data_IF_176398278893
#
_entry.id   IF_176398278893
#
_cell.length_a   1.000
_cell.length_b   1.000
_cell.length_c   1.000
_cell.angle_alpha   90.00
_cell.angle_beta   90.00
_cell.angle_gamma   90.00
#
_symmetry.space_group_name_H-M   'P 1'
#
loop_
_entity.id
_entity.type
_entity.pdbx_description
1 polymer ?
#
# COMPACT_ATOMS: atom_id res chain seq x y z
N UNK A 1 4.24 6.36 24.69
CA UNK A 1 4.60 6.01 23.17
C UNK A 1 4.76 7.92 23.07
N UNK A 2 5.40 8.41 22.14
CA UNK A 2 5.10 9.75 21.28
C UNK A 2 4.47 9.44 19.90
N UNK A 3 3.72 10.52 19.16
CA UNK A 3 3.64 9.75 18.68
C UNK A 3 4.05 10.88 17.26
N UNK A 4 4.46 11.77 17.62
CA UNK A 4 4.98 13.10 17.60
C UNK A 4 6.58 12.95 16.35
N UNK A 5 6.73 13.51 15.18
CA UNK A 5 7.59 12.70 14.23
C UNK A 5 8.87 13.72 14.92
N UNK A 6 9.88 12.69 15.40
CA UNK A 6 11.21 13.91 14.90
C UNK A 6 11.59 14.81 14.04
N UNK A 7 12.65 15.80 13.91
CA UNK A 7 13.09 16.00 13.20
C UNK A 7 13.87 15.43 11.86
N UNK A 8 14.20 14.03 12.38
CA UNK A 8 14.98 13.32 11.30
C UNK A 8 13.38 12.94 10.52
N UNK A 9 12.84 12.25 11.20
CA UNK A 9 11.72 12.09 10.75
C UNK A 9 10.57 12.63 9.68
N UNK A 10 10.91 13.92 9.74
CA UNK A 10 9.68 15.18 9.33
C UNK A 10 10.68 15.52 8.14
N UNK A 11 12.15 15.38 8.63
CA UNK A 11 13.34 15.23 7.04
C UNK A 11 12.76 14.33 6.14
N UNK A 12 12.78 13.11 6.47
CA UNK A 12 12.47 11.88 5.91
C UNK A 12 11.22 12.16 4.82
N UNK A 13 10.26 12.04 5.81
CA UNK A 13 8.62 12.29 5.09
C UNK A 13 8.85 13.45 4.12
N UNK A 14 9.31 14.91 4.46
CA UNK A 14 8.78 15.82 3.10
C UNK A 14 10.40 15.59 2.13
N UNK A 15 11.27 14.65 2.34
CA UNK A 15 12.01 14.47 1.66
C UNK A 15 11.37 13.10 0.33
N UNK A 16 10.70 11.95 0.89
CA UNK A 16 9.94 11.55 -0.06
C UNK A 16 8.34 12.44 -0.51
N UNK A 17 8.13 12.85 -0.20
CA UNK A 17 7.26 13.57 -0.80
C UNK A 17 7.59 14.77 -1.60
N UNK A 18 8.34 15.40 -1.87
CA UNK A 18 9.73 15.93 -2.68
C UNK A 18 9.67 15.06 -4.18
N UNK A 19 10.16 13.74 -3.84
CA UNK A 19 10.46 13.11 -4.82
C UNK A 19 8.99 12.42 -5.20
N UNK A 20 8.01 12.62 -4.29
CA UNK A 20 6.55 11.33 -5.12
C UNK A 20 5.93 13.12 -5.81
N UNK A 21 6.09 13.93 -5.23
CA UNK A 21 6.00 15.29 -6.16
C UNK A 21 6.14 15.88 -7.23
N UNK A 22 7.66 15.04 -7.34
CA UNK A 22 8.75 15.60 -8.80
C UNK A 22 8.28 14.16 -9.42
N UNK A 23 8.43 13.20 -9.36
CA UNK A 23 8.89 11.89 -9.83
C UNK A 23 6.83 10.80 -10.48
N UNK A 24 5.80 11.37 -9.26
CA UNK A 24 4.63 11.01 -9.90
C UNK A 24 3.78 11.58 -9.77
N UNK A 25 3.41 12.85 -10.34
CA UNK A 25 2.25 13.84 -10.66
C UNK A 25 1.66 12.72 -11.37
N UNK A 26 -0.23 13.05 -11.46
CA UNK A 26 -1.27 12.68 -11.53
C UNK A 26 -0.97 11.82 -12.96
N UNK A 27 -0.92 12.72 -14.03
CA UNK A 27 -0.37 12.16 -15.54
C UNK A 27 0.40 10.68 -15.62
N UNK A 28 1.47 10.61 -14.58
CA UNK A 28 2.37 10.06 -14.42
C UNK A 28 2.17 8.26 -13.81
N UNK A 29 1.23 8.94 -13.03
CA UNK A 29 0.69 7.84 -12.22
C UNK A 29 -0.19 6.81 -13.16
N UNK A 30 -1.06 8.02 -14.23
CA UNK A 30 -1.93 7.01 -15.05
C UNK A 30 -1.63 6.33 -15.67
N UNK A 31 -0.03 6.30 -16.17
CA UNK A 31 0.08 5.58 -16.60
C UNK A 31 0.94 4.20 -16.68
N UNK A 32 1.04 3.68 -15.04
CA UNK A 32 0.96 2.58 -14.48
C UNK A 32 2.62 2.44 -13.70
N UNK A 33 2.71 1.01 -13.81
CA UNK A 33 4.30 1.17 -13.92
C UNK A 33 5.05 0.69 -14.44
N UNK A 34 5.99 1.60 -14.25
CA UNK A 34 7.26 1.68 -15.09
C UNK A 34 8.30 1.32 -14.56
N UNK A 35 9.63 0.96 -14.94
CA UNK A 35 10.84 0.06 -14.38
C UNK A 35 11.37 1.16 -13.97
N UNK A 36 11.94 1.90 -15.09
CA UNK A 36 12.90 3.37 -14.89
C UNK A 36 12.36 4.34 -13.91
N UNK A 37 11.21 4.18 -13.58
CA UNK A 37 11.00 5.27 -12.57
C UNK A 37 10.77 4.22 -11.18
N UNK A 38 11.00 2.84 -10.98
CA UNK A 38 10.85 2.10 -10.13
C UNK A 38 12.17 2.14 -9.45
N UNK A 39 13.56 2.06 -10.24
CA UNK A 39 14.67 2.06 -10.45
C UNK A 39 15.31 3.13 -9.82
N UNK A 40 14.15 4.55 -9.99
CA UNK A 40 14.93 5.46 -9.54
C UNK A 40 14.53 5.89 -8.81
N UNK A 41 13.48 5.90 -7.90
CA UNK A 41 12.77 5.61 -6.58
C UNK A 41 13.96 4.71 -5.73
N UNK A 42 14.30 3.52 -6.16
CA UNK A 42 15.21 2.35 -5.16
C UNK A 42 16.66 3.36 -5.43
N UNK A 43 17.25 4.66 -6.41
CA UNK A 43 18.40 5.27 -5.84
C UNK A 43 17.72 6.11 -4.77
N UNK A 44 16.81 6.60 -4.72
CA UNK A 44 16.65 7.75 -2.97
C UNK A 44 16.78 6.67 -1.61
N UNK A 45 16.63 5.45 -1.93
CA UNK A 45 16.96 4.60 -0.55
C UNK A 45 15.76 4.40 -0.24
N UNK A 46 14.88 4.24 -0.42
CA UNK A 46 13.28 4.41 -0.30
C UNK A 46 13.38 2.37 0.11
N UNK A 47 13.72 1.21 -0.74
CA UNK A 47 13.95 0.39 -0.57
C UNK A 47 14.95 -0.21 0.06
N UNK A 48 16.21 0.50 0.88
CA UNK A 48 17.19 0.32 1.30
C UNK A 48 16.97 0.54 3.05
N UNK A 49 16.11 1.22 3.15
CA UNK A 49 15.61 1.91 4.19
C UNK A 49 16.14 1.04 5.61
N UNK A 50 15.23 -0.23 5.71
CA UNK A 50 15.66 -1.22 6.70
C UNK A 50 17.27 -1.76 6.32
N UNK A 51 17.79 -2.19 5.40
CA UNK A 51 19.30 -2.58 5.36
C UNK A 51 20.41 -1.83 5.68
N UNK A 52 19.86 -0.38 5.75
CA UNK A 52 20.97 1.07 6.11
C UNK A 52 20.79 1.26 7.74
N UNK A 53 19.91 0.64 8.50
CA UNK A 53 19.29 0.75 9.31
C UNK A 53 18.23 1.49 10.27
N UNK A 54 17.52 2.21 9.21
CA UNK A 54 16.15 2.84 9.77
C UNK A 54 15.43 1.56 10.41
N UNK A 55 14.12 2.33 11.03
CA UNK A 55 13.37 1.26 11.82
C UNK A 55 11.92 1.10 11.04
N UNK A 56 11.35 0.64 11.04
CA UNK A 56 10.13 -0.08 10.47
C UNK A 56 9.24 1.46 10.72
N UNK A 57 8.96 1.89 12.06
CA UNK A 57 8.61 3.22 11.79
C UNK A 57 8.88 4.39 10.76
N UNK A 58 10.41 4.69 10.93
CA UNK A 58 10.84 5.41 9.68
C UNK A 58 10.21 4.71 8.18
N UNK A 59 10.06 3.45 7.77
CA UNK A 59 9.87 2.68 6.77
C UNK A 59 8.72 3.21 6.58
N UNK A 60 7.68 3.19 7.37
CA UNK A 60 5.62 3.65 7.56
C UNK A 60 5.62 4.95 7.23
N UNK A 61 6.37 5.99 7.44
CA UNK A 61 6.32 7.53 6.97
C UNK A 61 6.62 7.46 5.32
N UNK A 62 8.09 6.83 4.95
CA UNK A 62 8.14 7.20 3.90
C UNK A 62 7.03 6.03 3.07
N UNK A 63 6.55 4.63 3.38
CA UNK A 63 4.99 4.64 2.72
C UNK A 63 3.74 5.42 2.43
N UNK A 64 3.93 5.93 3.54
CA UNK A 64 2.02 6.94 3.87
C UNK A 64 2.68 8.22 2.22
N UNK A 65 3.87 8.41 2.30
CA UNK A 65 3.74 9.58 1.24
C UNK A 65 3.81 8.69 -0.37
N UNK A 66 3.83 7.43 -0.16
CA UNK A 66 4.01 6.63 -1.53
C UNK A 66 2.81 6.32 -1.72
N UNK A 67 1.48 6.37 -0.80
CA UNK A 67 0.68 6.15 -0.63
C UNK A 67 -0.41 6.97 -1.06
N UNK A 68 -0.19 8.17 -0.66
CA UNK A 68 -0.64 9.58 -0.74
C UNK A 68 -0.59 9.67 -2.49
N UNK A 69 0.64 9.60 -3.13
CA UNK A 69 0.79 9.57 -4.55
C UNK A 69 0.41 8.37 -5.37
N UNK A 70 0.04 7.56 -4.81
CA UNK A 70 -0.76 5.88 -4.93
C UNK A 70 0.22 5.40 -6.16
N UNK A 71 1.58 5.45 -5.60
CA UNK A 71 3.37 5.08 -6.11
C UNK A 71 2.54 3.78 -7.35
N UNK A 72 2.75 3.43 -8.54
CA UNK A 72 2.28 2.03 -8.97
C UNK A 72 3.28 1.23 -8.73
N UNK A 73 3.73 -0.22 -8.59
CA UNK A 73 4.55 -0.76 -8.52
C UNK A 73 5.04 -1.54 -7.44
N UNK A 74 5.38 -2.86 -7.27
CA UNK A 74 5.71 -4.00 -5.95
C UNK A 74 6.22 -3.41 -4.83
N UNK A 75 6.20 -2.04 -4.42
CA UNK A 75 6.73 -1.72 -3.58
C UNK A 75 7.32 -2.29 -2.50
N UNK A 76 6.32 -2.94 -1.46
CA UNK A 76 6.75 -3.51 -0.54
C UNK A 76 7.96 -4.37 -0.60
N UNK A 77 7.69 -4.91 -1.90
CA UNK A 77 8.46 -6.40 -2.13
C UNK A 77 9.67 -5.78 -2.84
N UNK A 78 9.95 -4.96 -2.82
CA UNK A 78 10.89 -3.93 -2.98
C UNK A 78 11.66 -4.07 -1.70
N UNK A 79 11.03 -3.79 -0.66
CA UNK A 79 11.52 -2.85 0.51
C UNK A 79 11.98 -4.93 1.47
N UNK A 80 11.36 -5.56 1.12
CA UNK A 80 11.23 -7.37 2.21
C UNK A 80 12.58 -7.69 1.64
N UNK A 81 12.82 -7.90 0.09
CA UNK A 81 13.75 -8.29 -1.07
C UNK A 81 14.78 -7.66 -0.94
N UNK A 82 14.70 -6.04 -0.49
CA UNK A 82 16.48 -5.41 -0.75
C UNK A 82 17.62 -6.00 -0.20
N UNK A 83 18.93 -5.88 -1.03
CA UNK A 83 19.97 -7.05 -0.96
C UNK A 83 19.50 -8.40 -1.18
N UNK A 84 18.91 -8.95 -0.79
CA UNK A 84 18.71 -10.67 -0.61
C UNK A 84 18.00 -11.16 -2.41
N UNK A 85 17.68 -9.97 -3.35
CA UNK A 85 17.11 -10.26 -4.78
C UNK A 85 17.63 -9.31 -5.32
N UNK A 86 18.10 -9.13 -6.40
CA UNK A 86 18.94 -8.83 -7.74
C UNK A 86 17.34 -8.12 -8.59
N UNK A 87 17.63 -6.86 -8.98
CA UNK A 87 16.03 -6.57 -10.26
C UNK A 87 14.71 -6.28 -9.31
N UNK A 88 13.33 -6.28 -9.81
CA UNK A 88 12.55 -5.56 -9.61
C UNK A 88 11.93 -7.26 -9.08
N UNK A 89 11.60 -7.64 -7.47
CA UNK A 89 10.80 -8.47 -6.91
C UNK A 89 9.13 -8.05 -7.44
N UNK A 90 8.44 -9.44 -7.13
CA UNK A 90 7.17 -9.09 -6.97
C UNK A 90 6.64 -10.13 -5.91
N UNK A 91 5.76 -10.96 -5.43
CA UNK A 91 5.56 -11.92 -4.66
C UNK A 91 3.86 -12.26 -4.18
N UNK A 92 3.86 -12.92 -3.57
CA UNK A 92 2.37 -13.21 -2.96
C UNK A 92 2.64 -14.10 -1.74
N UNK A 93 1.33 -14.54 -1.08
CA UNK A 93 1.43 -15.60 -0.28
C UNK A 93 0.75 -16.46 -1.33
N UNK A 94 1.50 -18.24 -1.04
CA UNK A 94 1.64 -19.18 -1.56
C UNK A 94 -0.76 -19.55 -1.97
N UNK A 95 -1.23 -19.42 -2.65
CA UNK A 95 -2.47 -20.11 -3.25
C UNK A 95 -2.33 -21.45 -2.64
N UNK A 96 -3.91 -21.66 -1.96
CA UNK A 96 -4.02 -23.15 -2.26
C UNK A 96 -4.49 -24.18 -3.00
N UNK A 97 -3.88 -25.75 -3.08
CA UNK A 97 -3.46 -26.33 -3.69
C UNK A 97 -4.63 -26.45 -4.98
N UNK A 98 -4.60 -26.33 -5.78
CA UNK A 98 -5.61 -26.74 -7.18
C UNK A 98 -5.94 -25.14 -7.65
N UNK A 99 -5.72 -24.23 -6.68
CA UNK A 99 -6.45 -22.60 -6.93
C UNK A 99 -4.96 -22.22 -7.76
N UNK A 100 -5.29 -20.79 -8.90
CA UNK A 100 -4.51 -20.02 -9.62
C UNK A 100 -3.81 -19.42 -8.83
N UNK A 101 -2.51 -19.04 -8.63
CA UNK A 101 -1.86 -17.44 -8.65
C UNK A 101 -2.53 -16.73 -9.34
N UNK A 102 -2.40 -14.98 -8.80
CA UNK A 102 -2.96 -13.76 -9.26
C UNK A 102 -1.41 -12.91 -8.55
N UNK A 103 -1.14 -12.78 -9.76
CA UNK A 103 1.02 -12.31 -9.30
C UNK A 103 0.43 -11.09 -10.20
N UNK A 104 1.09 -10.20 -9.72
CA UNK A 104 1.18 -8.16 -9.71
C UNK A 104 2.61 -8.32 -10.34
N UNK A 105 2.17 -7.45 -11.45
CA UNK A 105 3.84 -7.08 -12.04
C UNK A 105 4.59 -7.78 -12.28
N UNK A 106 3.95 -9.30 -13.28
CA UNK A 106 4.74 -10.71 -13.45
C UNK A 106 5.58 -9.87 -14.30
N UNK A 107 4.61 -9.19 -15.86
CA UNK A 107 5.50 -9.40 -16.92
C UNK A 107 6.67 -8.57 -16.60
N UNK A 108 7.10 -8.05 -15.66
CA UNK A 108 8.09 -6.61 -15.33
C UNK A 108 8.58 -7.00 -13.85
N UNK A 109 8.33 -7.92 -13.38
CA UNK A 109 9.39 -8.57 -12.21
C UNK A 109 10.47 -9.30 -12.90
N UNK A 110 11.86 -9.69 -12.47
CA UNK A 110 12.58 -10.70 -12.63
C UNK A 110 12.29 -11.86 -11.57
N UNK A 111 12.18 -11.89 -10.28
CA UNK A 111 11.80 -12.94 -9.49
C UNK A 111 10.38 -12.82 -8.65
N UNK A 112 9.78 -13.75 -8.83
CA UNK A 112 8.40 -13.90 -8.30
C UNK A 112 8.73 -14.10 -6.88
N UNK A 113 8.22 -13.59 -5.43
CA UNK A 113 8.70 -14.43 -4.12
C UNK A 113 7.38 -15.08 -3.55
N UNK A 114 7.24 -16.08 -3.26
CA UNK A 114 6.07 -17.14 -2.51
C UNK A 114 6.62 -16.93 -0.89
N UNK A 115 5.68 -16.37 -0.28
CA UNK A 115 5.49 -16.66 1.31
C UNK A 115 4.83 -18.06 1.24
N UNK A 116 5.44 -19.02 1.68
CA UNK A 116 5.55 -20.59 1.91
C UNK A 116 4.65 -20.63 3.50
N UNK A 117 4.16 -21.83 3.71
CA UNK A 117 3.93 -21.82 5.36
C UNK A 117 5.21 -21.52 5.97
N UNK A 118 6.31 -22.32 5.79
CA UNK A 118 7.50 -22.40 6.70
C UNK A 118 8.54 -21.33 6.32
N UNK A 119 8.50 -21.07 5.00
CA UNK A 119 9.55 -20.26 4.20
C UNK A 119 9.21 -19.02 2.97
N UNK A 120 10.37 -18.42 2.78
CA UNK A 120 10.13 -17.48 1.41
C UNK A 120 10.58 -18.41 0.72
N UNK A 121 10.10 -18.15 -0.95
CA UNK A 121 10.70 -18.58 -1.88
C UNK A 121 10.99 -17.92 -3.17
N UNK A 122 11.90 -18.01 -3.86
CA UNK A 122 11.87 -17.12 -4.90
C UNK A 122 11.86 -17.99 -6.54
N UNK A 123 10.91 -17.70 -7.33
CA UNK A 123 10.75 -18.38 -8.47
C UNK A 123 11.35 -17.43 -9.40
N UNK A 124 12.09 -17.36 -10.30
CA UNK A 124 12.41 -16.99 -11.36
C UNK A 124 11.40 -16.62 -12.32
N UNK A 125 10.80 -15.47 -12.91
CA UNK A 125 9.86 -14.82 -13.87
C UNK A 125 9.72 -15.87 -14.80
N UNK A 126 11.33 -15.79 -15.62
CA UNK A 126 10.99 -16.65 -16.84
C UNK A 126 10.65 -18.24 -16.92
N UNK A 127 10.63 -19.13 -15.55
CA UNK A 127 9.90 -20.30 -14.75
C UNK A 127 8.81 -20.01 -15.10
N UNK A 128 7.96 -18.70 -15.20
CA UNK A 128 6.39 -18.79 -14.89
C UNK A 128 6.13 -18.71 -15.79
N UNK A 129 4.43 -19.07 -16.55
CA UNK A 129 3.67 -19.17 -17.29
C UNK A 129 2.40 -18.47 -16.90
N UNK A 130 1.77 -17.54 -17.05
CA UNK A 130 1.14 -16.75 -16.97
C UNK A 130 0.35 -16.04 -18.12
N UNK A 131 -0.99 -16.04 -17.56
CA UNK A 131 -2.11 -15.07 -18.46
C UNK A 131 -2.24 -13.84 -18.05
N UNK A 132 -1.96 -12.72 -18.70
CA UNK A 132 -2.64 -11.24 -18.20
C UNK A 132 -4.09 -11.19 -18.17
N UNK A 133 -4.11 -10.75 -17.08
CA UNK A 133 -5.69 -9.96 -17.30
C UNK A 133 -6.15 -9.01 -18.18
N UNK A 134 -7.15 -8.88 -19.53
CA UNK A 134 -7.22 -7.60 -19.89
C UNK A 134 -7.46 -6.84 -19.12
N UNK A 135 -8.81 -6.98 -17.96
CA UNK A 135 -9.35 -5.94 -16.87
C UNK A 135 -8.76 -5.95 -15.68
N UNK A 136 -7.95 -5.81 -14.73
CA UNK A 136 -7.21 -5.82 -13.33
C UNK A 136 -8.28 -4.98 -12.92
N UNK A 137 -8.70 -5.36 -11.92
CA UNK A 137 -9.05 -4.48 -10.83
C UNK A 137 -8.63 -2.67 -10.53
N UNK A 138 -7.49 -3.36 -9.92
CA UNK A 138 -6.53 -1.94 -10.47
C UNK A 138 -5.70 -1.62 -11.77
N UNK A 139 -5.91 -0.60 -12.60
CA UNK A 139 -5.38 -0.45 -13.97
C UNK A 139 -3.67 0.32 -13.88
N UNK A 140 -3.64 0.43 -12.21
CA UNK A 140 -1.77 0.42 -11.91
C UNK A 140 -1.29 -0.25 -11.40
N UNK A 141 -2.34 -1.68 -11.83
CA UNK A 141 -1.26 -3.00 -10.84
C UNK A 141 -1.76 -4.11 -12.32
N UNK A 142 -0.90 -4.18 -13.50
CA UNK A 142 -1.34 -5.96 -14.02
C UNK A 142 -1.21 -7.12 -13.29
N UNK A 143 -2.04 -7.61 -13.78
CA UNK A 143 -2.15 -9.08 -12.70
C UNK A 143 -1.71 -9.88 -13.71
N UNK A 144 -1.27 -11.09 -13.61
CA UNK A 144 -1.32 -12.28 -14.44
C UNK A 144 -1.96 -13.37 -13.76
N UNK A 145 -2.32 -13.98 -14.04
CA UNK A 145 -3.10 -15.65 -13.90
C UNK A 145 -1.83 -16.44 -14.10
N UNK A 146 -1.79 -17.21 -12.97
CA UNK A 146 -0.78 -18.35 -13.23
C UNK A 146 -1.44 -19.32 -12.87
N UNK A 147 -1.26 -20.83 -13.86
CA UNK A 147 -2.22 -22.28 -13.43
C UNK A 147 -1.48 -23.14 -12.14
N UNK A 148 0.03 -23.10 -13.08
CA UNK A 148 0.91 -24.08 -12.08
C UNK A 148 1.96 -23.45 -11.71
N UNK A 149 1.82 -22.45 -10.06
CA UNK A 149 2.88 -21.90 -9.85
C UNK A 149 4.42 -22.89 -9.14
N UNK A 150 5.56 -22.91 -9.77
CA UNK A 150 6.42 -23.49 -9.28
C UNK A 150 6.85 -23.24 -8.02
N UNK A 151 7.38 -24.71 -7.35
CA UNK A 151 7.73 -24.69 -5.54
C UNK A 151 8.75 -23.40 -5.78
N UNK A 152 9.36 -23.02 -6.36
CA UNK A 152 10.60 -22.14 -6.34
C UNK A 152 11.79 -22.69 -5.37
N UNK A 153 12.92 -21.89 -5.11
CA UNK A 153 13.88 -22.48 -4.21
C UNK A 153 13.54 -21.30 -2.57
N UNK A 154 14.51 -21.92 -1.47
CA UNK A 154 14.36 -21.43 -0.30
C UNK A 154 15.20 -19.71 -0.42
N UNK A 155 15.06 -19.30 -0.43
CA UNK A 155 15.50 -17.74 -0.12
C UNK A 155 16.37 -17.65 1.23
N UNK A 156 17.17 -18.05 1.18
CA UNK A 156 18.78 -17.88 2.24
C UNK A 156 18.16 -16.40 3.10
N UNK A 157 18.01 -16.56 4.51
CA UNK A 157 18.33 -14.92 5.14
C UNK A 157 16.81 -14.43 5.03
N UNK A 158 15.78 -15.03 4.56
CA UNK A 158 14.17 -13.97 4.98
C UNK A 158 13.98 -14.80 5.83
N UNK A 159 12.69 -14.51 7.34
CA UNK A 159 12.62 -14.97 7.49
C UNK A 159 10.63 -14.58 6.97
N UNK A 160 9.92 -15.63 6.88
CA UNK A 160 8.67 -15.97 6.51
C UNK A 160 7.72 -14.82 7.40
N UNK A 161 7.64 -15.27 8.49
CA UNK A 161 6.99 -14.57 9.69
C UNK A 161 7.35 -13.07 9.46
N UNK A 162 8.37 -12.55 9.80
CA UNK A 162 8.30 -11.16 9.57
C UNK A 162 8.30 -10.98 8.58
N UNK A 163 8.22 -11.49 7.53
CA UNK A 163 7.96 -10.83 6.07
C UNK A 163 6.68 -10.69 6.03
N UNK A 164 5.58 -11.47 6.50
CA UNK A 164 4.06 -11.24 6.61
C UNK A 164 3.78 -9.98 7.33
N UNK A 165 4.46 -9.85 8.55
CA UNK A 165 4.34 -9.02 9.62
C UNK A 165 4.55 -7.53 8.86
N UNK A 166 5.95 -7.56 8.49
CA UNK A 166 6.45 -5.78 7.95
C UNK A 166 5.52 -5.96 6.52
N UNK A 167 5.22 -6.86 5.54
CA UNK A 167 4.06 -6.66 4.58
C UNK A 167 3.48 -5.87 4.74
N UNK A 168 2.18 -6.47 5.65
CA UNK A 168 1.05 -6.07 6.07
C UNK A 168 1.00 -4.56 6.72
N UNK A 169 2.28 -4.16 7.85
CA UNK A 169 2.37 -3.34 8.67
C UNK A 169 2.69 -1.52 6.92
N UNK A 170 3.89 -1.89 6.34
CA UNK A 170 3.73 -1.46 4.95
C UNK A 170 2.82 -1.26 4.23
N UNK A 171 1.87 -2.32 4.19
CA UNK A 171 0.68 -2.59 3.19
C UNK A 171 -0.40 -0.83 3.70
N UNK A 172 -0.31 -1.22 5.27
CA UNK A 172 -1.29 -0.41 6.03
C UNK A 172 -1.06 0.76 5.77
N UNK A 173 0.50 1.29 5.75
CA UNK A 173 1.13 2.94 5.94
C UNK A 173 0.69 3.15 4.37
N UNK A 174 0.80 2.40 3.22
CA UNK A 174 0.08 2.99 1.95
C UNK A 174 -0.90 3.12 2.26
N UNK A 175 -2.03 2.43 2.70
CA UNK A 175 -3.08 2.83 2.77
C UNK A 175 -3.74 3.61 3.16
N UNK A 176 -3.32 3.64 4.28
CA UNK A 176 -3.50 5.12 5.62
C UNK A 176 -3.09 6.48 4.48
N UNK A 177 -2.09 6.62 3.95
CA UNK A 177 -1.28 7.78 2.88
C UNK A 177 -2.47 8.08 1.58
N UNK A 178 -3.00 6.86 1.15
CA UNK A 178 -4.15 7.21 0.33
C UNK A 178 -5.58 7.49 1.41
N UNK A 179 -5.69 6.97 2.28
CA UNK A 179 -6.28 7.54 3.22
C UNK A 179 -6.80 9.31 3.59
N UNK A 180 -5.30 9.43 3.84
CA UNK A 180 -5.37 11.00 3.63
C UNK A 180 -5.44 11.95 2.25
N UNK A 181 -4.63 11.46 1.61
CA UNK A 181 -5.02 11.84 0.43
C UNK A 181 -6.60 11.97 -0.35
N UNK A 182 -7.13 11.00 -0.15
CA UNK A 182 -8.73 11.10 -0.49
C UNK A 182 -9.64 12.05 0.14
N UNK A 183 -9.23 12.48 1.51
CA UNK A 183 -9.77 13.73 2.20
C UNK A 183 -9.41 15.01 1.88
N UNK A 184 -7.99 14.80 1.43
CA UNK A 184 -7.91 16.30 1.03
C UNK A 184 -8.03 16.75 -0.44
N UNK A 185 -8.38 15.78 -1.22
CA UNK A 185 -8.90 15.53 -2.61
C UNK A 185 -10.04 16.05 -2.68
N UNK A 186 -10.84 15.35 -1.56
CA UNK A 186 -12.55 15.76 -1.31
C UNK A 186 -12.77 16.79 -0.53
N UNK A 187 -11.73 17.40 0.22
CA UNK A 187 -11.85 18.90 0.85
C UNK A 187 -11.66 19.81 0.22
N UNK A 188 -10.33 19.48 -0.53
CA UNK A 188 -10.19 21.06 -1.73
C UNK A 188 -11.37 21.17 -2.83
N UNK A 189 -12.11 20.23 -3.38
CA UNK A 189 -13.00 19.71 -4.61
C UNK A 189 -14.55 20.75 -3.60
N UNK A 190 -14.74 20.04 -2.49
CA UNK A 190 -15.58 21.02 -1.89
C UNK A 190 -15.31 22.32 -0.94
N UNK A 191 -14.63 22.57 -1.17
CA UNK A 191 -14.49 24.22 -1.28
C UNK A 191 -14.34 24.83 -2.58
N UNK A 192 -13.95 24.49 -3.47
CA UNK A 192 -13.91 24.96 -5.18
C UNK A 192 -15.32 24.54 -5.85
N UNK A 193 -15.89 23.12 -6.08
CA UNK A 193 -16.81 22.91 -6.62
C UNK A 193 -18.38 23.78 -5.82
N UNK A 194 -18.85 24.79 -7.05
CA UNK A 194 -20.16 25.51 -6.37
C UNK A 194 -21.45 24.99 -7.05
N UNK A 195 -22.76 25.03 -6.08
CA UNK A 195 -24.08 24.21 -6.57
C UNK A 195 -24.78 25.07 -5.43
N UNK A 196 -26.34 25.44 -5.97
CA UNK A 196 -27.30 26.44 -5.60
C UNK A 196 -26.33 27.55 -4.66
N UNK A 197 -25.76 28.09 -5.83
CA UNK A 197 -24.87 29.26 -5.63
C UNK A 197 -23.70 29.29 -4.71
N UNK A 198 -23.87 28.17 -3.63
CA UNK A 198 -22.81 28.27 -3.00
C UNK A 198 -21.41 26.64 -3.06
N UNK A 199 -20.75 26.69 -1.86
CA UNK A 199 -19.15 26.01 -2.27
C UNK A 199 -20.39 24.77 -1.95
N UNK A 200 -19.85 23.43 -2.21
CA UNK A 200 -20.58 22.23 -1.76
C UNK A 200 -20.36 21.82 -0.36
N UNK A 201 -18.80 21.83 0.05
CA UNK A 201 -18.38 21.71 1.50
C UNK A 201 -19.12 22.50 2.02
N UNK A 202 -20.00 23.37 1.94
CA UNK A 202 -20.87 24.61 2.94
C UNK A 202 -22.02 23.53 3.85
N UNK A 203 -22.45 22.95 2.72
CA UNK A 203 -23.62 21.38 3.20
C UNK A 203 -23.08 20.94 4.38
N UNK A 204 -24.07 20.81 5.25
CA UNK A 204 -23.61 19.94 6.51
C UNK A 204 -23.17 18.32 6.05
N UNK A 205 -24.08 17.87 5.67
CA UNK A 205 -24.06 16.35 4.95
C UNK A 205 -22.56 16.17 4.22
N UNK A 206 -21.62 17.17 3.83
CA UNK A 206 -20.39 16.80 3.10
C UNK A 206 -19.64 17.32 4.10
N UNK A 207 -19.73 18.40 4.98
CA UNK A 207 -19.07 18.32 6.18
C UNK A 207 -18.99 16.78 7.05
N UNK A 208 -19.91 16.62 7.63
CA UNK A 208 -19.63 15.49 8.29
C UNK A 208 -18.94 14.33 7.85
N UNK A 209 -19.52 13.85 6.19
CA UNK A 209 -18.38 13.03 5.27
C UNK A 209 -17.16 13.01 5.83
N UNK A 210 -16.43 14.49 5.43
CA UNK A 210 -15.00 14.70 5.43
C UNK A 210 -14.46 14.26 6.54
N UNK A 211 -15.51 15.09 7.62
CA UNK A 211 -15.02 14.85 9.18
C UNK A 211 -14.79 13.52 9.75
N UNK A 212 -15.64 12.49 9.56
CA UNK A 212 -15.42 11.51 9.32
C UNK A 212 -14.42 10.39 8.66
N UNK A 213 -13.94 10.93 7.66
CA UNK A 213 -13.15 10.40 6.67
C UNK A 213 -11.79 10.63 7.28
N UNK A 214 -11.83 11.74 7.91
CA UNK A 214 -10.25 12.73 8.41
C UNK A 214 -10.48 11.60 9.97
N UNK A 215 -11.26 11.74 10.81
CA UNK A 215 -11.10 10.61 11.91
C UNK A 215 -11.24 8.95 11.42
N UNK A 216 -10.89 8.20 10.29
CA UNK A 216 -10.95 7.30 10.01
C UNK A 216 -9.31 7.01 9.42
N UNK A 217 -8.79 8.27 8.92
CA UNK A 217 -7.42 8.02 8.36
C UNK A 217 -6.67 8.63 9.61
N UNK A 218 -7.05 9.36 10.36
CA UNK A 218 -5.98 9.16 11.93
C UNK A 218 -6.14 8.36 12.73
N UNK A 219 -7.32 7.33 13.15
CA UNK A 219 -6.99 5.91 14.39
C UNK A 219 -6.42 5.45 13.22
N UNK A 220 -6.74 4.93 11.76
CA UNK A 220 -5.46 4.15 11.32
C UNK A 220 -4.16 4.27 11.23
N UNK A 221 -3.52 5.66 11.58
CA UNK A 221 -2.49 6.45 10.77
C UNK A 221 -1.53 5.63 12.96
N UNK A 222 -2.81 6.26 13.62
CA UNK A 222 -2.22 5.65 14.85
C UNK A 222 -1.86 4.07 15.17
N UNK A 223 -2.88 3.29 14.72
CA UNK A 223 -2.22 2.58 14.75
C UNK A 223 -1.62 1.75 13.63
N UNK A 224 -1.29 2.17 13.23
CA UNK A 224 0.31 1.38 11.94
C UNK A 224 1.28 2.38 12.34
N UNK A 225 1.53 3.31 13.00
CA UNK A 225 2.57 3.41 13.71
C UNK A 225 2.84 3.03 14.90
N UNK A 226 1.98 2.34 15.63
CA UNK A 226 1.67 1.39 16.83
C UNK A 226 2.03 -0.15 16.42
N UNK A 227 1.89 -0.52 15.55
CA UNK A 227 2.08 -1.92 14.85
C UNK A 227 3.98 -1.60 14.70
N UNK A 228 4.14 -0.54 13.85
CA UNK A 228 5.30 0.04 13.27
C UNK A 228 6.64 -0.03 14.53
N UNK A 229 6.68 0.69 15.58
CA UNK A 229 6.80 0.61 16.93
C UNK A 229 7.13 -0.80 17.30
N UNK A 230 5.99 -1.53 17.42
CA UNK A 230 6.28 -2.98 18.04
C UNK A 230 6.92 -3.95 16.73
N UNK A 231 6.74 -3.69 15.84
CA UNK A 231 7.90 -4.82 15.15
C UNK A 231 9.55 -4.30 15.48
N UNK A 232 9.52 -3.05 16.07
CA UNK A 232 10.93 -2.70 16.05
C UNK A 232 11.44 -3.07 17.29
N UNK A 233 9.96 -2.95 18.38
CA UNK A 233 10.74 -3.37 19.76
C UNK A 233 9.36 -4.34 20.01
N UNK A 234 9.29 -5.77 19.92
CA UNK A 234 8.29 -6.30 20.54
C UNK A 234 8.25 -6.74 21.81
N UNK A 235 8.83 -6.17 23.12
CA UNK A 235 8.79 -5.81 24.61
C UNK A 235 7.31 -4.94 24.80
N UNK A 236 7.32 -3.93 23.68
CA UNK A 236 6.05 -2.72 23.96
C UNK A 236 5.19 -3.24 24.11
N UNK A 237 4.44 -4.99 22.72
CA UNK A 237 3.35 -5.26 23.29
C UNK A 237 3.15 -6.37 22.48
N UNK A 238 2.14 -6.98 22.02
CA UNK A 238 1.55 -7.49 21.11
C UNK A 238 2.06 -7.75 19.42
N UNK A 239 2.85 -8.18 18.77
CA UNK A 239 3.15 -7.69 17.52
C UNK A 239 2.00 -8.28 16.46
N UNK A 240 1.80 -9.47 17.02
CA UNK A 240 0.91 -9.78 16.04
C UNK A 240 -0.84 -9.40 16.10
N UNK A 241 -1.15 -9.41 16.97
CA UNK A 241 -2.43 -8.49 17.22
C UNK A 241 -2.30 -6.63 16.75
N UNK A 242 -1.05 -5.99 17.35
CA UNK A 242 -0.56 -4.73 16.61
C UNK A 242 -1.06 -4.49 15.11
N UNK A 243 -0.25 -5.30 14.02
CA UNK A 243 -0.03 -5.73 12.86
C UNK A 243 -1.13 -6.16 12.18
N UNK A 244 -2.38 -7.73 13.28
CA UNK A 244 -3.76 -7.19 12.60
C UNK A 244 -4.36 -5.77 12.53
N UNK A 245 -4.22 -5.42 13.73
CA UNK A 245 -5.37 -4.27 13.98
C UNK A 245 -5.06 -3.19 13.47
N UNK A 246 -3.46 -2.89 13.01
CA UNK A 246 -3.25 -1.95 12.33
C UNK A 246 -3.91 -2.07 10.77
N UNK A 247 -3.68 -2.94 9.86
CA UNK A 247 -3.69 -3.67 8.83
C UNK A 247 -5.75 -3.55 8.40
N UNK A 248 -6.04 -3.81 9.40
CA UNK A 248 -7.74 -3.99 9.18
C UNK A 248 -7.97 -2.28 8.76
N UNK A 249 -7.22 -1.56 10.20
CA UNK A 249 -8.34 -0.28 10.24
C UNK A 249 -7.69 0.70 9.49
N UNK A 250 -6.62 -0.04 8.58
CA UNK A 250 -6.05 1.31 7.66
C UNK A 250 -7.09 0.49 6.58
N UNK A 251 -7.01 -0.64 6.11
CA UNK A 251 -7.88 -1.45 5.05
C UNK A 251 -8.91 -0.47 5.08
N UNK A 252 -9.90 -0.49 6.28
CA UNK A 252 -11.12 0.58 5.91
C UNK A 252 -10.51 1.50 5.63
N UNK A 253 -10.21 2.41 6.43
CA UNK A 253 -10.16 4.09 5.95
C UNK A 253 -10.31 3.94 4.57
N UNK A 254 -8.98 3.30 4.09
CA UNK A 254 -8.40 3.97 2.75
C UNK A 254 -9.65 3.18 1.83
N UNK A 255 -10.14 1.89 1.86
CA UNK A 255 -11.61 1.77 1.34
C UNK A 255 -12.92 2.97 1.32
N UNK A 256 -13.31 2.81 2.68
CA UNK A 256 -14.21 4.29 2.95
C UNK A 256 -13.94 5.35 2.63
N UNK A 257 -12.85 5.59 3.02
CA UNK A 257 -12.52 7.41 2.30
C UNK A 257 -12.46 7.70 0.82
N UNK A 258 -11.65 6.40 0.02
CA UNK A 258 -11.83 6.20 -1.70
C UNK A 258 -13.54 6.66 -1.80
N UNK A 259 -14.23 5.84 -1.02
CA UNK A 259 -15.59 6.04 -1.73
C UNK A 259 -16.17 6.92 -1.47
N UNK A 260 -15.51 7.93 -0.02
CA UNK A 260 -16.69 9.16 0.40
C UNK A 260 -16.00 10.33 -0.84
N UNK A 261 -14.44 10.09 -0.94
CA UNK A 261 -13.67 10.90 -2.17
C UNK A 261 -14.85 11.22 -3.05
N UNK A 262 -15.05 10.00 -3.68
CA UNK A 262 -15.66 9.26 -4.72
C UNK A 262 -17.05 9.88 -4.54
N UNK A 263 -17.94 9.66 -3.42
CA UNK A 263 -19.29 10.46 -3.33
C UNK A 263 -19.33 11.87 -3.69
N UNK A 264 -17.87 12.53 -2.89
CA UNK A 264 -17.87 14.01 -2.53
C UNK A 264 -17.68 14.70 -4.31
N UNK A 265 -16.98 14.25 -5.16
CA UNK A 265 -16.86 14.53 -6.28
C UNK A 265 -18.30 14.00 -7.49
N UNK A 266 -19.05 13.63 -6.83
CA UNK A 266 -20.28 13.12 -7.73
C UNK A 266 -19.71 12.42 -8.95
N UNK A 267 -20.56 12.61 -10.03
CA UNK A 267 -20.44 11.86 -11.37
C UNK A 267 -19.07 11.98 -11.78
N UNK A 268 -18.03 12.94 -11.59
CA UNK A 268 -17.13 12.93 -12.11
C UNK A 268 -15.41 12.05 -11.20
N UNK A 269 -16.55 11.84 -9.82
CA UNK A 269 -15.25 10.59 -9.42
C UNK A 269 -15.40 9.31 -9.93
N UNK A 270 -15.83 8.96 -11.27
CA UNK A 270 -15.88 8.00 -11.99
C UNK A 270 -15.04 8.37 -13.34
N UNK A 271 -15.23 8.88 -13.35
CA UNK A 271 -14.38 9.83 -15.01
C UNK A 271 -13.32 9.96 -14.75
N UNK A 272 -12.19 9.51 -16.12
CA UNK A 272 -10.63 10.35 -15.58
C UNK A 272 -10.37 11.00 -15.83
N UNK A 273 -11.09 12.22 -15.48
CA UNK A 273 -10.88 13.23 -14.97
C UNK A 273 -10.05 13.86 -13.69
N UNK A 274 -10.14 12.79 -12.76
CA UNK A 274 -9.99 12.97 -11.44
C UNK A 274 -9.50 11.85 -10.93
N UNK A 275 -8.56 11.70 -9.71
CA UNK A 275 -7.75 10.28 -9.66
C UNK A 275 -8.10 9.53 -8.26
N UNK A 276 -9.55 10.08 -8.12
CA UNK A 276 -10.43 9.42 -6.65
C UNK A 276 -10.41 7.56 -7.31
N UNK A 277 -10.79 7.82 -7.81
CA UNK A 277 -11.55 6.31 -8.74
C UNK A 277 -9.64 5.52 -8.73
N UNK A 278 -8.66 5.76 -8.81
CA UNK A 278 -7.68 4.69 -8.91
C UNK A 278 -7.43 4.54 -7.12
N UNK A 279 -7.44 5.49 -6.43
CA UNK A 279 -7.28 5.09 -5.16
C UNK A 279 -8.00 4.04 -4.77
N UNK A 280 -9.76 4.56 -4.87
CA UNK A 280 -10.50 2.94 -4.95
C UNK A 280 -10.55 1.75 -5.03
N UNK A 281 -10.27 1.55 -6.43
CA UNK A 281 -9.61 0.45 -7.11
C UNK A 281 -8.27 -0.16 -6.51
N UNK A 282 -7.37 0.86 -5.78
CA UNK A 282 -6.03 -0.04 -5.17
C UNK A 282 -6.43 0.00 -4.21
N UNK A 283 -7.46 0.72 -3.36
CA UNK A 283 -7.87 0.31 -1.92
C UNK A 283 -8.48 -1.21 -2.06
N UNK A 284 -9.17 -1.79 -2.96
CA UNK A 284 -10.21 -2.89 -3.09
C UNK A 284 -8.94 -3.94 -2.87
N UNK A 285 -7.63 -3.55 -4.05
CA UNK A 285 -6.58 -4.97 -4.35
C UNK A 285 -5.75 -4.83 -2.82
N UNK A 286 -5.30 -3.77 -2.20
CA UNK A 286 -4.56 -3.69 -1.34
C UNK A 286 -4.87 -4.70 -0.05
N UNK A 287 -6.52 -4.84 -0.26
CA UNK A 287 -7.22 -5.35 1.56
C UNK A 287 -6.95 -7.03 1.13
N UNK A 288 -6.77 -7.32 0.08
CA UNK A 288 -6.28 -8.97 -0.18
C UNK A 288 -4.19 -9.35 0.17
N UNK A 289 -3.58 -8.31 0.16
CA UNK A 289 -2.56 -8.57 -0.22
C UNK A 289 -2.25 -8.47 1.30
N UNK A 290 -1.16 -9.97 1.42
CA UNK A 290 -1.02 -9.76 3.37
C UNK A 290 -2.15 -9.95 4.18
N UNK A 291 -2.95 -10.96 3.78
CA UNK A 291 -4.16 -11.19 4.33
C UNK A 291 -4.96 -10.31 3.99
N UNK A 292 -6.68 -10.92 4.28
CA UNK A 292 -7.93 -10.04 3.94
C UNK A 292 -8.40 -9.44 4.90
N UNK A 293 -9.27 -8.48 5.14
CA UNK A 293 -9.97 -7.97 6.21
C UNK A 293 -10.58 -9.35 7.11
N UNK A 294 -11.02 -10.11 6.61
CA UNK A 294 -11.98 -11.16 7.22
C UNK A 294 -10.59 -12.06 8.05
N UNK A 295 -9.40 -12.76 7.79
CA UNK A 295 -8.32 -13.16 8.18
C UNK A 295 -7.72 -12.46 9.02
N UNK A 296 -7.70 -11.01 9.18
CA UNK A 296 -7.20 -10.49 10.03
C UNK A 296 -7.89 -10.04 11.34
N UNK A 297 -9.29 -9.99 11.41
CA UNK A 297 -10.13 -10.19 12.30
C UNK A 297 -10.76 -11.49 12.62
N UNK A 298 -10.30 -12.41 12.39
CA UNK A 298 -10.47 -13.26 12.87
C UNK A 298 -8.99 -13.69 13.71
N UNK A 299 -7.98 -13.85 13.22
CA UNK A 299 -6.95 -13.72 14.15
C UNK A 299 -7.22 -12.38 15.24
N UNK A 300 -7.73 -11.19 15.34
CA UNK A 300 -7.85 -10.84 16.42
C UNK A 300 -9.08 -11.13 17.80
N UNK A 301 -10.05 -12.24 16.84
CA UNK A 301 -11.05 -12.92 17.68
C UNK A 301 -10.61 -14.11 18.26
N UNK A 302 -8.89 -14.32 17.82
CA UNK A 302 -8.75 -16.13 18.89
C UNK A 302 -7.89 -15.56 19.90
#
# INVERSE_FOLDING_TARGET
MHFDLTDDQEALRDGIRAVCQGRFPSERVREGFDRGTFDALGETGVFSLIADGFSWADATIAFEELGRAVVPGPLVWGVLAHGLVAGVPTGLDRPAPGAPAMVEHLAAADAVLVLDADAVRVVPTDAIVGTALDWPLDPLTPVARVADLPTGEVLAGADVTRWRRAGAVLTAAFQVGMAHACVEQATAYALDRRQFDRPVGSFQAIKHLLADALVRAEVARTAVHAAAVTLDDPEVGDVDRAVHGAKLLAGEAALKNAKTATQVHGGMGFTWEVDVHLALKRAWLLNTVFGSPDSHADALAS
#
